data_IF_455526563368
#
_entry.id   IF_455526563368
#
_cell.length_a   1.000
_cell.length_b   1.000
_cell.length_c   1.000
_cell.angle_alpha   90.00
_cell.angle_beta   90.00
_cell.angle_gamma   90.00
#
_symmetry.space_group_name_H-M   'P 1'
#
loop_
_entity.id
_entity.type
_entity.pdbx_description
1 polymer ?
#
# COMPACT_ATOMS: atom_id res chain seq x y z
N UNK A 1 -3.75 36.40 9.81
CA UNK A 1 -4.25 34.75 9.38
C UNK A 1 -5.38 34.27 9.97
N UNK A 2 -6.40 33.97 9.69
CA UNK A 2 -7.55 33.32 9.71
C UNK A 2 -6.92 31.92 10.44
N UNK A 3 -6.96 31.40 11.45
CA UNK A 3 -7.20 30.20 12.08
C UNK A 3 -8.06 29.56 11.27
N UNK A 4 -7.32 28.28 10.30
CA UNK A 4 -7.87 27.65 9.90
C UNK A 4 -8.76 26.04 11.07
N UNK A 5 -10.07 25.82 10.80
CA UNK A 5 -10.44 25.01 11.67
C UNK A 5 -9.79 23.69 12.31
N UNK A 6 -9.56 23.44 13.52
CA UNK A 6 -9.02 22.29 13.90
C UNK A 6 -9.91 21.08 13.67
N UNK A 7 -9.99 20.41 12.91
CA UNK A 7 -10.03 19.45 12.18
C UNK A 7 -9.53 18.36 12.68
N UNK A 8 -10.61 17.53 13.32
CA UNK A 8 -10.16 16.11 13.87
C UNK A 8 -9.89 15.08 12.79
N UNK A 9 -8.99 14.40 13.01
CA UNK A 9 -7.49 13.34 12.24
C UNK A 9 -8.62 12.59 11.17
N UNK A 10 -9.77 11.95 12.00
CA UNK A 10 -10.88 11.61 11.58
C UNK A 10 -11.41 12.47 10.30
N UNK A 11 -11.93 13.56 10.47
CA UNK A 11 -12.73 15.06 9.59
C UNK A 11 -11.58 14.54 8.11
N UNK A 12 -10.16 14.78 8.57
CA UNK A 12 -9.39 14.64 7.15
C UNK A 12 -9.16 13.25 6.90
N UNK A 13 -9.03 12.53 7.37
CA UNK A 13 -9.17 10.62 7.18
C UNK A 13 -10.67 11.03 6.20
N UNK A 14 -11.91 11.12 6.27
CA UNK A 14 -13.24 11.20 5.63
C UNK A 14 -13.09 12.43 4.19
N UNK A 15 -12.07 13.22 4.26
CA UNK A 15 -12.31 14.09 3.17
C UNK A 15 -11.43 13.33 2.23
N UNK A 16 -9.87 12.67 2.63
CA UNK A 16 -9.27 12.00 1.80
C UNK A 16 -10.26 11.00 1.31
N UNK A 17 -10.77 9.87 2.33
CA UNK A 17 -11.17 9.09 1.16
C UNK A 17 -12.50 9.28 0.35
N UNK A 18 -13.11 10.23 0.47
CA UNK A 18 -14.24 11.36 -0.25
C UNK A 18 -13.07 11.50 -1.63
N UNK A 19 -12.23 12.35 -1.57
CA UNK A 19 -11.49 12.81 -2.34
C UNK A 19 -10.97 12.17 -3.86
N UNK A 20 -10.69 10.24 -3.18
CA UNK A 20 -10.39 9.57 -3.89
C UNK A 20 -11.27 8.48 -3.63
N UNK A 21 -12.81 9.46 -3.99
CA UNK A 21 -13.81 8.17 -4.66
C UNK A 21 -14.13 7.00 -3.63
N UNK A 22 -13.20 6.85 -2.43
CA UNK A 22 -13.81 5.37 -1.28
C UNK A 22 -15.21 5.86 -0.37
N UNK A 23 -16.09 5.41 -1.35
CA UNK A 23 -16.96 5.24 -0.56
C UNK A 23 -17.48 3.48 0.77
N UNK A 24 -18.90 3.67 0.76
CA UNK A 24 -19.17 1.88 1.55
C UNK A 24 -18.86 1.00 0.53
N UNK A 25 -19.15 1.29 -0.71
CA UNK A 25 -19.15 0.09 -1.85
C UNK A 25 -17.54 -0.73 -1.97
N UNK A 26 -16.97 0.91 -2.30
CA UNK A 26 -15.26 0.64 -2.55
C UNK A 26 -15.17 0.52 -1.33
N UNK A 27 -15.34 0.32 -0.35
CA UNK A 27 -15.16 -0.18 1.21
C UNK A 27 -14.90 -1.81 1.42
N UNK A 28 -16.34 -1.97 0.82
CA UNK A 28 -17.02 -3.44 1.25
C UNK A 28 -16.37 -4.62 -0.20
N UNK A 29 -15.59 -3.75 -1.19
CA UNK A 29 -15.37 -4.56 -2.43
C UNK A 29 -14.00 -4.91 -1.99
N UNK A 30 -13.00 -3.57 -2.02
CA UNK A 30 -11.56 -3.88 -1.03
C UNK A 30 -11.68 -5.16 0.31
N UNK A 31 -12.59 -4.94 1.57
CA UNK A 31 -12.29 -5.70 1.92
C UNK A 31 -12.95 -7.55 1.35
N UNK A 32 -13.87 -7.41 0.42
CA UNK A 32 -14.06 -8.53 -0.27
C UNK A 32 -12.89 -9.45 -1.00
N UNK A 33 -11.99 -8.65 -1.67
CA UNK A 33 -10.81 -8.70 -1.99
C UNK A 33 -9.62 -8.85 -1.35
N UNK A 34 -9.66 -8.86 -0.04
CA UNK A 34 -8.43 -9.00 1.17
C UNK A 34 -7.33 -10.02 0.65
N UNK A 35 -8.17 -11.20 0.52
CA UNK A 35 -7.52 -12.49 0.33
C UNK A 35 -6.23 -12.50 -1.27
N UNK A 36 -7.24 -12.33 -1.86
CA UNK A 36 -6.63 -11.98 -3.34
C UNK A 36 -5.68 -10.65 -3.34
N UNK A 37 -5.61 -9.82 -2.76
CA UNK A 37 -4.55 -8.57 -2.38
C UNK A 37 -3.38 -9.04 -2.14
N UNK A 38 -3.90 -9.91 -0.41
CA UNK A 38 -2.55 -10.51 -0.11
C UNK A 38 -1.77 -11.85 -0.59
N UNK A 39 -2.43 -12.45 -1.75
CA UNK A 39 -2.06 -13.26 -2.90
C UNK A 39 -1.09 -12.81 -3.83
N UNK A 40 -1.55 -11.39 -4.39
CA UNK A 40 -0.89 -10.76 -5.23
C UNK A 40 0.40 -10.11 -4.83
N UNK A 41 0.25 -9.74 -3.66
CA UNK A 41 1.26 -8.97 -2.87
C UNK A 41 2.61 -9.94 -2.18
N UNK A 42 2.16 -10.96 -2.45
CA UNK A 42 3.51 -11.99 -1.67
C UNK A 42 4.66 -12.16 -2.89
N UNK A 43 4.55 -12.77 -3.61
CA UNK A 43 5.84 -12.28 -4.87
C UNK A 43 5.73 -11.16 -5.32
N UNK A 44 4.97 -9.99 -5.24
CA UNK A 44 5.41 -8.58 -5.62
C UNK A 44 6.23 -7.75 -4.75
N UNK A 45 6.33 -8.50 -3.50
CA UNK A 45 7.61 -7.78 -2.19
C UNK A 45 8.44 -8.46 -2.63
N UNK A 46 8.54 -9.56 -2.97
CA UNK A 46 9.95 -9.97 -3.20
C UNK A 46 10.32 -9.50 -3.95
N UNK A 47 10.22 -9.26 -5.31
CA UNK A 47 10.03 -8.67 -6.32
C UNK A 47 10.66 -6.93 -5.75
N UNK A 48 9.95 -6.43 -5.47
CA UNK A 48 10.25 -5.13 -4.72
C UNK A 48 11.49 -5.22 -3.59
N UNK A 49 11.64 -5.77 -2.84
CA UNK A 49 12.87 -5.96 -1.59
C UNK A 49 14.26 -6.16 -2.53
N UNK A 50 14.38 -7.22 -3.57
CA UNK A 50 15.30 -7.67 -4.85
C UNK A 50 15.63 -6.57 -5.81
N UNK A 51 14.62 -5.16 -5.87
CA UNK A 51 14.98 -4.30 -6.46
C UNK A 51 16.02 -3.30 -5.72
N UNK A 52 14.84 -2.95 -4.31
CA UNK A 52 15.40 -1.49 -3.52
C UNK A 52 16.66 -2.04 -2.90
N UNK A 53 17.26 -3.79 -2.82
CA UNK A 53 18.71 -3.87 -1.87
C UNK A 53 20.09 -3.58 -3.31
N UNK A 54 19.14 -3.81 -4.53
CA UNK A 54 20.12 -3.29 -5.43
C UNK A 54 20.43 -2.43 -5.97
N UNK A 55 19.36 -1.35 -5.60
CA UNK A 55 19.89 0.26 -5.83
C UNK A 55 20.19 1.19 -4.87
N UNK A 56 21.66 1.45 -4.59
CA UNK A 56 22.61 1.71 -3.90
C UNK A 56 21.49 3.06 -2.67
N UNK A 57 20.98 3.79 -3.51
CA UNK A 57 20.16 5.08 -2.83
C UNK A 57 19.10 3.80 -2.11
N UNK A 58 18.37 3.36 -2.40
CA UNK A 58 17.36 2.49 -1.26
C UNK A 58 18.61 1.50 -0.71
N UNK A 59 19.49 0.88 -1.00
CA UNK A 59 19.95 -0.34 0.02
C UNK A 59 20.05 -0.05 1.81
N UNK A 60 21.03 1.69 1.00
CA UNK A 60 21.71 1.76 2.52
C UNK A 60 20.37 2.39 3.27
N UNK A 61 18.90 2.27 3.65
CA UNK A 61 18.18 2.22 4.88
C UNK A 61 18.24 0.70 5.27
N UNK A 62 19.15 -0.90 4.51
CA UNK A 62 18.88 -1.76 5.44
C UNK A 62 20.11 -2.54 5.76
N UNK A 63 19.99 -2.81 6.82
CA UNK A 63 21.36 -3.37 7.10
C UNK A 63 21.62 -4.48 7.10
N UNK A 64 21.19 -5.51 6.92
CA UNK A 64 20.98 -6.76 6.90
C UNK A 64 20.12 -7.67 5.95
N UNK A 65 20.26 -9.12 5.37
CA UNK A 65 19.48 -9.44 4.72
C UNK A 65 17.85 -9.47 5.90
N UNK A 66 18.49 -10.32 6.92
CA UNK A 66 17.84 -10.39 8.73
C UNK A 66 16.42 -8.63 8.33
N UNK A 67 17.37 -7.65 8.52
CA UNK A 67 16.70 -6.13 8.52
C UNK A 67 15.42 -5.84 7.28
N UNK A 68 15.84 -6.93 6.39
CA UNK A 68 14.98 -6.53 4.79
C UNK A 68 13.67 -7.49 4.93
N UNK A 69 13.70 -8.79 5.81
CA UNK A 69 12.70 -9.99 6.02
C UNK A 69 11.72 -9.06 7.28
N UNK A 70 12.64 -8.65 8.01
CA UNK A 70 11.40 -7.89 8.97
C UNK A 70 10.29 -6.59 8.18
N UNK A 71 11.45 -6.06 7.29
CA UNK A 71 10.46 -5.02 6.80
C UNK A 71 9.48 -5.15 5.88
N UNK A 72 10.07 -6.58 4.92
CA UNK A 72 8.55 -7.23 4.11
C UNK A 72 7.71 -7.55 5.36
N UNK A 73 7.64 -8.58 6.41
CA UNK A 73 6.77 -8.85 7.17
C UNK A 73 5.83 -7.89 7.86
N UNK A 74 6.57 -6.47 8.07
CA UNK A 74 5.57 -5.15 8.33
C UNK A 74 5.47 -4.81 6.82
N UNK A 75 5.31 -4.71 6.00
CA UNK A 75 4.82 -4.21 4.57
C UNK A 75 3.59 -5.23 4.69
N UNK A 76 3.81 -6.67 4.68
CA UNK A 76 2.43 -7.60 4.24
C UNK A 76 1.75 -7.33 5.87
N UNK A 77 1.66 -6.54 6.61
CA UNK A 77 1.09 -6.31 7.79
C UNK A 77 0.33 -4.82 7.64
N UNK A 78 0.65 -4.10 6.78
CA UNK A 78 0.68 -2.86 6.33
C UNK A 78 -0.37 -2.81 5.21
N UNK A 79 -0.30 -3.98 4.28
CA UNK A 79 -0.91 -3.94 2.77
C UNK A 79 -1.89 -5.06 3.63
N UNK A 80 -2.65 -5.80 4.10
CA UNK A 80 -3.72 -6.35 5.00
C UNK A 80 -4.33 -5.13 5.76
N UNK A 81 -4.07 -4.77 6.84
CA UNK A 81 -4.68 -3.16 7.16
C UNK A 81 -5.06 -2.39 6.12
N UNK A 82 -4.85 -2.34 4.86
CA UNK A 82 -5.34 -1.38 3.98
C UNK A 82 -6.39 -2.37 3.11
N UNK A 83 -5.94 -3.50 2.85
CA UNK A 83 -6.97 -4.18 2.42
C UNK A 83 -8.60 -4.42 3.22
N UNK A 84 -8.00 -4.53 4.60
CA UNK A 84 -9.31 -5.09 5.28
C UNK A 84 -10.42 -3.64 5.04
N UNK A 85 -10.41 -2.67 4.68
CA UNK A 85 -11.00 -1.47 4.73
C UNK A 85 -11.62 -0.98 5.83
N UNK A 86 -10.68 -1.70 6.98
CA UNK A 86 -11.35 -0.64 8.10
C UNK A 86 -10.57 0.63 8.58
N UNK A 87 -10.99 1.68 8.09
CA UNK A 87 -10.04 3.33 8.04
C UNK A 87 -10.67 3.76 9.45
N UNK A 88 -9.97 3.15 10.59
CA UNK A 88 -10.72 3.41 12.01
C UNK A 88 -9.09 4.14 12.30
N UNK A 89 -9.25 4.84 13.84
CA UNK A 89 -8.28 4.88 14.29
C UNK A 89 -7.02 4.91 14.80
N UNK A 90 -7.16 3.21 14.25
CA UNK A 90 -5.75 2.10 14.64
C UNK A 90 -5.59 2.18 13.29
N UNK A 91 -5.56 2.01 12.12
CA UNK A 91 -5.51 2.61 10.69
C UNK A 91 -4.54 3.89 10.87
N UNK A 92 -5.10 4.85 11.05
CA UNK A 92 -4.86 5.93 10.81
C UNK A 92 -3.48 6.28 11.93
N UNK A 93 -3.12 5.39 12.78
CA UNK A 93 -2.09 5.61 13.68
C UNK A 93 -1.08 4.51 13.31
N UNK A 94 -1.24 3.59 11.82
CA UNK A 94 -0.57 2.89 11.39
C UNK A 94 0.36 3.10 10.21
N UNK A 95 -0.63 4.01 9.60
CA UNK A 95 -0.38 4.69 8.66
C UNK A 95 0.40 5.88 8.52
N UNK A 96 0.48 6.23 9.68
CA UNK A 96 1.05 7.44 9.85
C UNK A 96 2.58 7.50 10.98
N UNK A 97 2.08 5.80 11.42
CA UNK A 97 3.58 5.46 12.05
C UNK A 97 4.54 5.05 10.84
N UNK A 98 4.18 3.83 9.48
CA UNK A 98 4.87 3.95 8.45
C UNK A 98 5.50 5.25 7.79
N UNK A 99 4.45 6.51 7.42
CA UNK A 99 5.15 7.99 7.00
C UNK A 99 6.00 8.19 8.06
N UNK A 100 5.82 8.88 8.57
CA UNK A 100 6.62 9.30 9.75
C UNK A 100 7.85 8.42 9.82
N UNK A 101 8.16 6.81 9.50
CA UNK A 101 8.95 5.73 9.89
C UNK A 101 9.99 6.74 8.12
N UNK A 102 9.70 6.83 7.38
CA UNK A 102 10.16 7.07 6.32
C UNK A 102 10.64 8.00 5.90
N UNK A 103 9.69 8.88 6.77
CA UNK A 103 10.20 10.31 6.93
C UNK A 103 11.31 10.80 7.50
N UNK A 104 11.28 9.95 8.59
CA UNK A 104 12.83 9.98 9.59
C UNK A 104 13.50 9.52 9.20
N UNK A 105 13.53 8.38 8.42
CA UNK A 105 14.90 7.39 7.50
C UNK A 105 15.53 8.52 6.16
N UNK A 106 14.77 9.62 6.06
CA UNK A 106 15.19 10.54 5.19
C UNK A 106 14.78 9.71 3.44
N UNK A 107 13.92 8.94 3.29
CA UNK A 107 13.82 8.04 2.16
C UNK A 107 13.11 9.32 1.43
N UNK A 108 13.64 9.78 0.06
CA UNK A 108 12.75 10.25 -0.64
C UNK A 108 11.64 10.25 -1.50
N UNK A 109 10.68 11.25 -1.69
CA UNK A 109 9.27 10.93 -1.95
C UNK A 109 9.09 9.90 -3.34
N UNK A 110 10.46 10.39 -4.21
CA UNK A 110 10.15 9.50 -5.89
C UNK A 110 10.32 8.08 -5.97
N UNK A 111 11.14 7.54 -4.25
CA UNK A 111 11.75 6.25 -4.13
C UNK A 111 10.09 5.64 -2.89
N UNK A 112 9.27 6.33 -2.23
CA UNK A 112 8.34 5.86 -1.47
C UNK A 112 7.56 5.72 -2.48
N UNK A 113 6.59 6.70 -2.88
CA UNK A 113 5.71 6.66 -4.33
C UNK A 113 6.09 5.72 -5.17
N UNK A 114 7.55 5.49 -5.81
CA UNK A 114 7.79 4.29 -6.74
C UNK A 114 7.66 2.89 -6.23
N UNK A 115 7.88 2.74 -4.72
CA UNK A 115 7.52 1.54 -3.62
C UNK A 115 5.81 1.24 -4.26
N UNK A 116 4.80 2.19 -3.91
CA UNK A 116 3.83 1.95 -4.28
C UNK A 116 3.26 1.58 -5.45
N UNK A 117 3.75 2.21 -6.38
CA UNK A 117 3.90 2.23 -8.07
C UNK A 117 4.21 0.53 -8.65
N UNK A 118 4.85 0.21 -7.62
CA UNK A 118 5.26 -1.74 -7.94
C UNK A 118 4.41 -2.19 -7.12
N UNK A 119 3.76 -2.35 -6.32
CA UNK A 119 2.43 -3.01 -5.39
C UNK A 119 1.09 -2.98 -6.04
N UNK A 120 0.98 -2.00 -7.20
CA UNK A 120 -0.26 -1.68 -8.23
C UNK A 120 -0.15 -2.43 -9.05
N UNK A 121 0.98 -1.96 -9.29
CA UNK A 121 1.42 -3.16 -10.91
C UNK A 121 1.23 -5.29 -10.50
N UNK A 122 1.65 -4.92 -9.09
CA UNK A 122 1.15 -6.47 -8.97
C UNK A 122 0.04 -7.09 -8.76
N UNK A 123 -0.46 -5.82 -7.84
CA UNK A 123 -2.24 -6.33 -7.65
C UNK A 123 -3.01 -6.27 -8.73
N UNK A 124 -2.48 -5.47 -9.99
CA UNK A 124 -3.26 -5.30 -11.04
C UNK A 124 -2.86 -6.42 -12.59
N UNK A 125 -1.64 -7.10 -12.06
CA UNK A 125 -1.25 -8.18 -12.92
C UNK A 125 -1.69 -9.76 -12.56
N UNK A 126 -1.86 -9.76 -11.39
CA UNK A 126 -2.67 -10.84 -10.89
C UNK A 126 -3.88 -10.61 -11.34
N UNK A 127 -4.80 -9.77 -11.08
CA UNK A 127 -5.99 -9.73 -11.48
C UNK A 127 -5.95 -9.79 -12.80
N UNK A 128 -5.16 -9.40 -13.55
CA UNK A 128 -5.34 -9.95 -15.27
C UNK A 128 -5.09 -11.05 -15.28
N UNK A 129 -4.38 -11.97 -14.82
CA UNK A 129 -3.91 -13.19 -15.08
C UNK A 129 -4.76 -14.59 -13.99
N UNK A 130 -5.75 -13.96 -13.89
CA UNK A 130 -7.08 -14.57 -12.98
C UNK A 130 -8.52 -14.84 -14.05
N UNK A 131 -8.53 -13.83 -14.69
CA UNK A 131 -9.98 -13.25 -15.72
C UNK A 131 -9.43 -14.31 -16.79
N UNK A 132 -10.15 -15.10 -17.16
CA UNK A 132 -10.52 -16.11 -18.08
C UNK A 132 -9.86 -15.15 -19.54
N UNK A 133 -9.17 -15.55 -20.15
CA UNK A 133 -9.04 -15.31 -21.43
C UNK A 133 -10.51 -15.03 -21.84
N UNK A 134 -11.29 -14.11 -22.76
CA UNK A 134 -12.03 -14.14 -23.28
C UNK A 134 -12.59 -14.84 -24.18
N UNK A 135 -13.71 -16.04 -24.20
CA UNK A 135 -13.43 -16.62 -25.02
C UNK A 135 -14.01 -15.16 -26.65
N UNK A 136 -13.55 -15.19 -27.67
CA UNK A 136 -14.01 -14.87 -28.59
C UNK A 136 -15.26 -14.80 -29.13
N UNK A 137 -15.64 -13.99 -28.92
CA UNK A 137 -17.59 -13.63 -29.29
C UNK A 137 -17.49 -14.06 -30.97
N UNK A 138 -17.21 -14.98 -31.39
CA UNK A 138 -18.06 -15.50 -33.22
C UNK A 138 -19.02 -14.93 -33.18
N UNK A 139 -19.38 -13.45 -33.53
CA UNK A 139 -20.79 -13.41 -34.52
C UNK A 139 -20.77 -12.64 -35.82
#
# INVERSE_FOLDING_TARGET
MPTEPHHSERSHLDERLDFVGIGQQEKKALSALSETIAKALDGTLDRFYAKATKNPKTAAFFRSSEHVKHAKDRQVSHWNTIASAKFDAEYLAGVTAVGLTHARLGLEPRWYIGGYAMMMDGIVRHFDAGAPSGSAGTT
#
